data_IF_395818263974
#
_entry.id   IF_395818263974
#
_cell.length_a   1.000
_cell.length_b   1.000
_cell.length_c   1.000
_cell.angle_alpha   90.00
_cell.angle_beta   90.00
_cell.angle_gamma   90.00
#
_symmetry.space_group_name_H-M   'P 1'
#
loop_
_entity.id
_entity.type
_entity.pdbx_description
1 polymer ?
#
# COMPACT_ATOMS: atom_id res chain seq x y z
N UNK A 1 -16.16 -6.37 -5.74
CA UNK A 1 -14.98 -6.10 -4.69
C UNK A 1 -15.66 -6.45 -3.44
N UNK A 2 -15.40 -7.73 -2.51
CA UNK A 2 -15.49 -8.10 -1.33
C UNK A 2 -14.92 -7.52 -0.39
N UNK A 3 -15.37 -7.03 0.58
CA UNK A 3 -14.86 -6.03 1.96
C UNK A 3 -14.62 -7.01 3.01
N UNK A 4 -13.72 -6.97 3.52
CA UNK A 4 -12.58 -7.71 4.56
C UNK A 4 -12.85 -7.14 5.76
N UNK A 5 -13.16 -7.78 6.72
CA UNK A 5 -13.23 -7.05 8.46
C UNK A 5 -12.04 -8.00 8.67
N UNK A 6 -11.55 -7.17 9.64
CA UNK A 6 -10.28 -7.36 10.92
C UNK A 6 -10.92 -8.92 11.71
N UNK A 7 -10.50 -9.89 11.05
CA UNK A 7 -10.95 -10.72 11.32
C UNK A 7 -10.31 -11.87 12.62
N UNK A 8 -9.09 -11.30 12.66
CA UNK A 8 -7.68 -12.02 13.43
C UNK A 8 -8.87 -11.94 14.95
N UNK A 9 -7.77 -12.89 15.57
CA UNK A 9 -8.15 -13.49 16.91
C UNK A 9 -7.00 -13.65 17.57
N UNK A 10 -5.73 -12.90 17.28
CA UNK A 10 -4.47 -13.15 17.31
C UNK A 10 -4.09 -11.79 19.00
N UNK A 11 -5.25 -11.40 19.13
CA UNK A 11 -4.40 -10.13 20.20
C UNK A 11 -6.06 -9.93 21.01
N UNK A 12 -6.18 -9.93 22.47
CA UNK A 12 -6.73 -9.55 23.05
C UNK A 12 -8.10 -8.35 22.72
N UNK A 13 -7.38 -7.23 21.43
CA UNK A 13 -8.02 -6.37 20.95
C UNK A 13 -8.34 -6.30 19.84
N UNK A 14 -8.09 -7.08 19.17
CA UNK A 14 -8.45 -7.64 17.50
C UNK A 14 -10.37 -7.78 17.48
N UNK A 15 -10.54 -8.22 18.47
CA UNK A 15 -12.59 -8.56 18.73
C UNK A 15 -13.19 -6.93 19.06
N UNK A 16 -12.36 -5.98 19.71
CA UNK A 16 -12.97 -4.86 19.72
C UNK A 16 -12.76 -4.15 18.18
N UNK A 17 -11.61 -4.32 17.69
CA UNK A 17 -11.15 -3.77 16.43
C UNK A 17 -12.16 -4.19 15.11
N UNK A 18 -12.66 -5.25 15.31
CA UNK A 18 -13.68 -5.87 14.64
C UNK A 18 -14.97 -5.20 14.91
N UNK A 19 -15.12 -5.27 16.49
CA UNK A 19 -16.86 -4.32 16.65
C UNK A 19 -16.71 -2.76 15.81
N UNK A 20 -15.86 -2.31 16.32
CA UNK A 20 -15.45 -0.79 15.16
C UNK A 20 -15.70 -0.94 14.47
N UNK A 21 -15.08 -1.50 13.13
CA UNK A 21 -14.82 -1.69 12.28
C UNK A 21 -16.70 -1.86 11.77
N UNK A 22 -17.18 -2.89 12.35
CA UNK A 22 -18.51 -2.83 11.80
C UNK A 22 -19.59 -1.84 12.65
N UNK A 23 -19.10 -1.72 13.60
CA UNK A 23 -19.86 -0.09 13.96
C UNK A 23 -19.92 1.07 12.95
N UNK A 24 -19.06 1.00 12.37
CA UNK A 24 -18.72 2.38 11.32
C UNK A 24 -19.76 1.76 10.32
N UNK A 25 -19.24 0.68 9.73
CA UNK A 25 -19.87 0.55 8.38
C UNK A 25 -21.50 0.59 8.70
N UNK A 26 -22.31 0.42 9.52
CA UNK A 26 -23.89 1.07 9.81
C UNK A 26 -24.19 1.94 9.88
N UNK A 27 -22.84 3.14 10.27
CA UNK A 27 -23.06 4.14 9.91
C UNK A 27 -22.29 5.09 8.79
N UNK A 28 -22.56 3.93 7.68
CA UNK A 28 -21.69 4.73 6.44
C UNK A 28 -20.66 5.04 6.21
N UNK A 29 -19.72 4.47 7.11
CA UNK A 29 -18.89 5.42 7.43
C UNK A 29 -18.62 7.21 7.77
N UNK A 30 -19.79 7.38 8.34
CA UNK A 30 -20.19 9.15 8.58
C UNK A 30 -19.73 9.06 10.54
N UNK A 31 -18.77 8.76 10.72
CA UNK A 31 -19.07 9.73 11.98
C UNK A 31 -17.91 10.74 12.47
N UNK A 32 -18.63 11.71 13.33
CA UNK A 32 -18.21 12.86 13.30
C UNK A 32 -16.68 12.42 13.92
N UNK A 33 -15.34 13.41 13.70
CA UNK A 33 -14.53 13.39 14.23
C UNK A 33 -13.82 11.68 14.12
N UNK A 34 -13.56 11.15 13.17
CA UNK A 34 -13.32 9.76 12.82
C UNK A 34 -13.04 9.97 11.50
N UNK A 35 -11.88 9.83 10.96
CA UNK A 35 -11.51 9.41 9.64
C UNK A 35 -11.52 7.92 9.41
N UNK A 36 -11.44 7.83 7.90
CA UNK A 36 -11.42 6.07 7.68
C UNK A 36 -10.72 5.98 6.64
N UNK A 37 -9.68 5.61 6.28
CA UNK A 37 -8.92 5.82 4.66
C UNK A 37 -8.98 3.47 4.70
N UNK A 38 -9.10 3.57 3.30
CA UNK A 38 -9.74 2.17 2.59
C UNK A 38 -8.51 1.93 1.80
N UNK A 39 -8.09 0.67 1.95
CA UNK A 39 -7.09 0.27 0.78
C UNK A 39 -7.58 -1.48 0.11
N UNK A 40 -6.78 -1.43 -0.91
CA UNK A 40 -7.35 -2.62 -2.01
C UNK A 40 -5.59 -3.17 -1.77
N UNK A 41 -6.33 -4.67 -1.62
CA UNK A 41 -5.29 -6.11 -2.06
C UNK A 41 -5.66 -7.17 -2.95
N UNK A 42 -4.51 -7.83 -3.14
CA UNK A 42 -4.96 -9.05 -4.38
C UNK A 42 -5.56 -7.99 -5.76
N UNK A 43 -5.65 -9.37 -6.51
CA UNK A 43 -6.19 -8.67 -7.89
C UNK A 43 -7.44 -9.99 -8.47
N UNK A 44 -7.68 -9.84 -9.68
CA UNK A 44 -8.63 -10.70 -9.70
C UNK A 44 -10.16 -10.79 -8.88
N UNK A 45 -10.52 -12.41 -9.16
CA UNK A 45 -11.76 -12.09 -7.91
C UNK A 45 -11.24 -12.72 -6.79
N UNK A 46 -9.86 -12.70 -6.35
CA UNK A 46 -9.17 -12.34 -4.75
C UNK A 46 -8.69 -10.69 -4.66
N UNK A 47 -9.80 -9.88 -5.37
CA UNK A 47 -9.91 -8.81 -5.07
C UNK A 47 -10.44 -8.26 -3.33
N UNK A 48 -9.71 -7.79 -3.00
CA UNK A 48 -10.59 -7.13 -1.64
C UNK A 48 -9.71 -6.04 -1.27
N UNK A 49 -11.25 -5.55 -0.47
CA UNK A 49 -11.18 -3.94 -0.56
C UNK A 49 -11.15 -3.86 1.41
N UNK A 50 -10.36 -3.31 2.04
CA UNK A 50 -10.59 -2.97 3.94
C UNK A 50 -10.02 -1.76 4.41
N UNK A 51 -10.55 -1.71 5.88
CA UNK A 51 -10.10 -0.76 6.85
C UNK A 51 -8.81 -0.81 6.51
N UNK A 52 -7.78 0.22 6.12
CA UNK A 52 -6.35 0.60 6.36
C UNK A 52 -6.09 1.65 7.41
N UNK A 53 -6.71 2.10 7.86
CA UNK A 53 -6.19 3.13 8.71
C UNK A 53 -8.16 4.24 9.42
N UNK A 54 -7.68 3.47 10.61
CA UNK A 54 -9.22 4.73 11.24
C UNK A 54 -8.24 5.87 12.20
N UNK A 55 -8.79 6.99 12.22
CA UNK A 55 -7.97 8.08 13.22
C UNK A 55 -9.47 8.63 13.48
N UNK A 56 -9.32 9.22 14.66
CA UNK A 56 -9.90 10.29 15.76
C UNK A 56 -9.30 11.33 16.18
N UNK A 57 -9.62 12.26 17.27
CA UNK A 57 -8.98 13.29 17.53
C UNK A 57 -7.78 13.03 18.71
N UNK A 58 -7.45 11.72 19.17
CA UNK A 58 -6.46 11.44 20.67
C UNK A 58 -6.40 9.81 20.15
N UNK A 59 -6.55 9.33 19.04
CA UNK A 59 -6.50 7.54 18.38
C UNK A 59 -5.71 7.44 17.11
N UNK A 60 -5.50 6.76 16.68
CA UNK A 60 -5.45 6.17 15.57
C UNK A 60 -5.01 3.90 15.22
N UNK A 61 -5.99 4.05 14.48
CA UNK A 61 -6.22 2.06 14.36
C UNK A 61 -5.11 2.07 13.06
N UNK A 62 -4.02 1.33 12.97
CA UNK A 62 -3.42 1.13 11.65
C UNK A 62 -3.72 -0.77 11.20
N UNK A 63 -4.04 -0.79 10.20
CA UNK A 63 -4.40 -2.45 9.61
C UNK A 63 -3.24 -3.02 8.52
N UNK A 64 -2.78 -4.31 8.97
CA UNK A 64 -1.78 -4.70 8.01
C UNK A 64 -2.15 -4.37 6.80
N UNK A 65 -1.12 -4.73 5.92
CA UNK A 65 -1.80 -5.04 4.03
C UNK A 65 -1.31 -6.79 3.86
N UNK A 66 -0.25 -7.75 4.86
CA UNK A 66 0.06 -8.32 4.29
C UNK A 66 -0.54 -9.57 4.90
N UNK A 67 -1.80 -9.08 6.32
CA UNK A 67 -2.49 -9.77 6.74
C UNK A 67 -3.68 -8.75 6.96
N UNK A 68 -4.63 -8.51 6.07
CA UNK A 68 -5.94 -7.86 5.95
C UNK A 68 -6.70 -7.88 7.25
N UNK A 69 -6.55 -8.71 8.02
CA UNK A 69 -7.26 -9.46 9.26
C UNK A 69 -7.05 -8.82 10.50
N UNK A 70 -5.62 -8.55 10.54
CA UNK A 70 -5.15 -7.94 11.49
C UNK A 70 -4.87 -6.28 11.66
N UNK A 71 -4.98 -5.75 13.05
CA UNK A 71 -3.78 -4.39 12.98
C UNK A 71 -2.64 -4.90 13.43
N UNK A 72 -1.79 -3.78 13.27
CA UNK A 72 -0.70 -3.74 12.82
C UNK A 72 0.00 -2.80 14.22
N UNK A 73 -1.07 -1.54 14.22
CA UNK A 73 -0.40 -0.35 14.83
C UNK A 73 -1.48 0.22 15.92
N UNK A 74 -1.58 0.49 16.91
CA UNK A 74 -2.97 1.23 18.10
C UNK A 74 -2.01 2.47 18.54
N UNK A 75 -2.49 3.84 18.83
CA UNK A 75 -1.90 4.64 19.05
C UNK A 75 -3.24 5.66 20.09
N UNK A 76 -2.75 5.63 21.16
CA UNK A 76 -3.99 6.12 21.71
C UNK A 76 -2.86 7.22 23.03
N UNK A 77 -3.88 8.26 23.62
CA UNK A 77 -2.99 9.44 24.20
C UNK A 77 -1.86 8.69 25.50
N UNK A 78 -0.58 9.23 25.12
CA UNK A 78 0.32 8.96 25.42
C UNK A 78 1.35 7.50 25.02
N UNK A 79 0.19 6.40 24.50
CA UNK A 79 0.87 4.88 24.53
C UNK A 79 0.99 4.85 22.86
N UNK A 80 1.51 4.17 22.42
CA UNK A 80 1.55 3.25 20.88
C UNK A 80 2.16 1.99 21.25
N UNK A 81 1.29 1.57 20.72
CA UNK A 81 1.58 -0.59 20.49
C UNK A 81 1.73 -0.85 19.37
N UNK A 82 2.46 -1.15 18.96
CA UNK A 82 3.06 -2.02 17.36
C UNK A 82 2.54 -3.60 17.82
N UNK A 83 2.52 -4.42 16.84
CA UNK A 83 2.16 -5.89 17.00
C UNK A 83 2.50 -6.25 15.47
N UNK A 84 2.91 -7.38 15.31
CA UNK A 84 2.75 -8.08 14.18
C UNK A 84 2.36 -9.66 13.97
N UNK A 85 2.12 -9.66 12.81
CA UNK A 85 1.24 -11.01 12.27
C UNK A 85 1.95 -12.48 12.60
N UNK A 86 3.43 -12.10 12.70
CA UNK A 86 4.10 -13.31 13.06
C UNK A 86 4.60 -13.65 14.65
N UNK A 87 3.59 -13.09 15.29
CA UNK A 87 3.61 -12.93 17.14
C UNK A 87 5.40 -12.56 17.29
N UNK A 88 6.40 -11.94 16.60
CA UNK A 88 7.46 -11.20 16.76
C UNK A 88 7.30 -10.49 17.46
N UNK A 89 7.76 -10.01 19.09
CA UNK A 89 7.11 -9.31 19.97
C UNK A 89 6.79 -8.13 19.89
N UNK A 90 5.79 -7.51 20.15
CA UNK A 90 5.16 -6.41 20.32
C UNK A 90 6.11 -5.21 20.39
N UNK A 91 6.10 -4.06 19.85
CA UNK A 91 7.01 -2.83 20.15
C UNK A 91 5.90 -2.27 20.91
N UNK A 92 6.14 -1.26 22.18
CA UNK A 92 5.91 -0.36 22.87
C UNK A 92 6.22 0.99 23.09
N UNK A 93 5.66 2.03 23.23
CA UNK A 93 6.43 3.02 23.49
C UNK A 93 5.49 4.12 24.29
N UNK A 94 6.33 4.59 25.30
CA UNK A 94 5.30 5.34 26.39
C UNK A 94 5.76 6.74 26.37
N UNK A 95 4.96 7.93 25.94
CA UNK A 95 5.22 9.18 26.15
C UNK A 95 6.04 9.26 27.66
N UNK A 96 6.69 10.14 27.78
CA UNK A 96 7.88 10.46 28.98
C UNK A 96 7.76 12.02 29.02
N UNK A 97 7.49 12.88 27.95
CA UNK A 97 7.65 14.13 27.75
C UNK A 97 7.05 15.35 28.86
N UNK A 98 7.63 16.50 29.20
CA UNK A 98 7.14 17.77 29.61
C UNK A 98 5.81 18.06 29.38
N UNK A 99 5.00 18.16 28.28
CA UNK A 99 4.61 18.76 27.15
C UNK A 99 3.54 17.94 26.40
N UNK A 100 2.66 17.13 26.79
CA UNK A 100 1.85 16.64 25.74
C UNK A 100 1.36 17.13 24.50
N UNK A 101 0.71 19.08 24.51
CA UNK A 101 0.23 19.19 23.92
C UNK A 101 1.21 19.60 22.82
N UNK A 102 2.50 20.03 23.16
CA UNK A 102 3.46 20.21 22.19
C UNK A 102 4.25 19.08 21.26
N UNK A 103 4.14 18.08 22.39
CA UNK A 103 4.97 16.89 21.73
C UNK A 103 4.50 15.83 21.01
N UNK A 104 3.23 16.31 21.04
CA UNK A 104 1.84 14.74 20.56
C UNK A 104 1.92 14.47 19.13
N UNK A 105 1.84 15.65 18.17
CA UNK A 105 2.44 15.27 16.92
C UNK A 105 3.60 14.54 16.47
N UNK A 106 5.51 15.34 17.00
CA UNK A 106 5.91 14.25 17.35
C UNK A 106 6.29 12.96 17.45
N UNK A 107 5.27 12.15 18.96
CA UNK A 107 5.00 11.40 19.19
C UNK A 107 4.45 10.22 18.41
N UNK A 108 3.15 10.93 17.84
CA UNK A 108 2.16 10.36 17.01
C UNK A 108 3.09 9.92 15.30
N UNK A 109 2.88 10.91 14.89
CA UNK A 109 3.92 10.92 13.44
C UNK A 109 5.40 10.96 13.37
N UNK A 110 5.95 11.30 14.69
CA UNK A 110 7.82 11.53 14.43
C UNK A 110 8.46 10.21 14.02
N UNK A 111 9.58 9.89 13.50
CA UNK A 111 10.48 9.08 13.55
C UNK A 111 11.18 8.94 14.56
N UNK A 112 10.55 7.36 15.33
CA UNK A 112 11.65 7.34 16.74
C UNK A 112 12.67 6.24 16.26
N UNK A 113 12.72 6.26 15.00
CA UNK A 113 14.53 5.72 15.06
C UNK A 113 15.53 6.68 15.11
N UNK A 114 16.43 6.08 15.89
CA UNK A 114 17.73 6.81 16.59
C UNK A 114 17.30 8.12 17.36
N UNK A 115 16.34 8.71 17.49
CA UNK A 115 15.95 10.22 17.93
C UNK A 115 17.09 10.68 18.89
N UNK A 116 17.91 9.86 19.91
CA UNK A 116 18.97 10.26 20.77
C UNK A 116 19.99 10.46 19.98
N UNK A 117 20.45 9.50 18.99
CA UNK A 117 21.55 10.16 18.02
C UNK A 117 21.70 11.44 17.54
N UNK A 118 19.97 11.66 16.99
CA UNK A 118 20.20 12.57 16.30
C UNK A 118 19.74 14.07 17.32
N UNK A 119 19.89 14.09 18.51
CA UNK A 119 20.12 15.00 19.44
C UNK A 119 18.27 15.46 19.84
N UNK A 120 17.21 14.53 19.55
CA UNK A 120 15.99 14.94 19.89
C UNK A 120 15.77 14.99 21.25
N UNK A 121 14.62 15.80 21.69
CA UNK A 121 14.13 15.98 23.08
C UNK A 121 13.97 14.27 23.13
N UNK A 122 14.02 13.54 24.73
CA UNK A 122 13.48 12.88 24.92
C UNK A 122 11.91 12.66 25.89
N UNK A 123 11.24 12.22 24.50
CA UNK A 123 9.85 12.50 24.62
C UNK A 123 9.33 11.03 24.65
N UNK A 124 9.86 9.96 24.54
CA UNK A 124 9.15 8.56 24.76
C UNK A 124 10.29 7.76 25.05
N UNK A 125 9.59 6.12 25.70
CA UNK A 125 10.53 5.18 25.71
C UNK A 125 9.74 4.33 24.98
N UNK A 126 10.93 3.24 24.63
CA UNK A 126 10.82 2.26 23.85
C UNK A 126 10.82 1.25 24.84
N UNK A 127 10.11 -0.05 24.79
CA UNK A 127 9.61 -1.66 25.44
C UNK A 127 9.44 -2.22 24.00
N UNK A 128 10.12 -3.87 24.49
CA UNK A 128 10.01 -4.79 23.70
C UNK A 128 9.54 -6.31 23.72
N UNK A 129 8.82 -6.76 23.58
CA UNK A 129 9.15 -7.90 23.52
C UNK A 129 9.98 -9.10 23.68
N UNK A 130 10.81 -8.78 24.30
CA UNK A 130 12.29 -9.61 24.27
C UNK A 130 12.11 -10.56 25.46
N UNK A 131 12.43 -11.51 25.60
CA UNK A 131 12.72 -12.94 26.10
C UNK A 131 14.17 -13.17 26.38
N UNK A 132 14.66 -12.98 27.94
CA UNK A 132 16.08 -13.36 28.28
C UNK A 132 15.90 -14.85 28.73
N UNK A 133 14.95 -15.85 27.92
CA UNK A 133 15.08 -17.43 28.76
C UNK A 133 16.64 -17.85 28.97
N UNK A 134 17.19 -17.56 30.16
CA UNK A 134 18.62 -18.21 30.60
C UNK A 134 18.78 -19.50 30.07
N UNK A 135 17.61 -20.35 29.55
CA UNK A 135 17.36 -21.95 29.53
C UNK A 135 17.78 -22.55 28.46
N UNK A 136 18.03 -21.98 27.11
CA UNK A 136 18.80 -22.50 26.33
C UNK A 136 20.28 -22.50 26.28
N UNK A 137 20.66 -23.50 26.59
CA UNK A 137 21.80 -24.25 27.13
C UNK A 137 23.60 -23.13 26.89
N UNK A 138 23.76 -23.53 28.14
CA UNK A 138 24.95 -22.85 28.76
C UNK A 138 26.10 -21.94 27.61
N UNK A 139 25.63 -21.06 27.03
CA UNK A 139 26.18 -20.31 26.17
C UNK A 139 26.18 -19.00 27.18
N UNK A 140 27.66 -18.38 27.23
CA UNK A 140 28.20 -17.09 27.91
C UNK A 140 27.30 -16.41 27.62
N UNK A 141 26.86 -15.60 27.91
CA UNK A 141 25.77 -14.39 27.13
C UNK A 141 25.09 -14.86 26.43
N UNK A 142 23.47 -14.71 26.51
CA UNK A 142 22.39 -15.57 26.16
C UNK A 142 21.58 -14.39 25.29
N UNK A 143 22.45 -14.08 24.34
CA UNK A 143 21.83 -13.40 23.15
C UNK A 143 20.00 -13.15 23.22
N UNK A 144 19.30 -12.07 23.21
CA UNK A 144 18.12 -11.71 23.45
C UNK A 144 17.96 -12.26 21.90
N UNK A 145 16.60 -13.34 21.96
CA UNK A 145 15.64 -14.28 21.38
C UNK A 145 14.59 -13.82 21.06
N UNK A 146 13.97 -13.46 19.82
CA UNK A 146 12.68 -13.50 19.59
C UNK A 146 11.97 -14.54 20.11
N UNK A 147 10.72 -14.46 20.56
CA UNK A 147 10.02 -15.76 20.48
C UNK A 147 9.06 -15.75 19.45
N UNK A 148 9.38 -16.68 18.00
CA UNK A 148 8.93 -17.26 17.21
C UNK A 148 7.90 -17.77 17.37
N UNK A 149 6.52 -16.98 17.18
CA UNK A 149 5.19 -18.23 17.56
C UNK A 149 4.61 -17.81 19.40
N UNK A 150 5.34 -17.17 20.38
CA UNK A 150 4.64 -17.30 20.78
C UNK A 150 5.16 -15.93 21.81
N UNK A 151 3.51 -15.07 22.42
CA UNK A 151 4.21 -13.70 23.06
C UNK A 151 4.79 -13.68 23.97
N UNK A 152 5.89 -12.55 24.17
CA UNK A 152 6.33 -12.54 25.55
C UNK A 152 5.74 -12.28 26.57
N UNK A 153 5.83 -12.78 27.82
CA UNK A 153 5.27 -12.40 28.86
C UNK A 153 5.50 -10.79 29.48
N UNK A 154 6.25 -10.14 28.59
CA UNK A 154 7.11 -8.95 29.27
C UNK A 154 7.37 -8.30 28.39
N UNK A 155 6.99 -7.07 28.54
CA UNK A 155 7.46 -5.51 27.69
C UNK A 155 8.89 -5.04 27.97
N UNK A 156 10.26 -5.07 27.81
CA UNK A 156 11.42 -4.63 28.62
C UNK A 156 11.37 -3.79 27.72
N UNK A 157 12.42 -2.98 28.45
CA UNK A 157 12.96 -1.48 28.23
C UNK A 157 14.23 -2.01 27.21
N UNK A 158 14.45 -1.35 26.36
CA UNK A 158 15.74 -1.56 25.53
C UNK A 158 16.50 0.02 24.93
N UNK A 159 17.44 -0.30 25.14
CA UNK A 159 18.40 1.19 25.01
C UNK A 159 19.09 0.89 23.67
N UNK A 160 18.58 0.10 22.80
CA UNK A 160 19.20 -0.62 21.22
C UNK A 160 20.55 0.00 20.77
N UNK A 161 21.65 -0.40 21.64
CA UNK A 161 23.12 -0.14 21.19
C UNK A 161 23.39 1.16 21.71
N UNK A 162 22.69 2.16 22.98
CA UNK A 162 22.41 3.03 23.12
C UNK A 162 21.82 4.16 22.09
N UNK A 163 21.35 4.23 21.28
CA UNK A 163 20.41 4.56 20.44
C UNK A 163 18.87 5.17 20.90
N UNK A 164 18.39 4.55 21.95
CA UNK A 164 17.21 5.18 22.83
C UNK A 164 17.58 5.88 24.31
N UNK A 165 16.77 6.23 24.42
CA UNK A 165 16.72 7.12 26.19
C UNK A 165 16.82 5.77 27.58
N UNK A 166 17.44 5.75 28.27
CA UNK A 166 16.91 4.82 29.41
C UNK A 166 16.03 5.45 30.32
N UNK A 167 14.91 4.65 30.63
CA UNK A 167 14.60 5.34 31.81
C UNK A 167 15.08 5.79 33.47
N UNK A 168 14.38 6.82 33.97
CA UNK A 168 15.04 7.99 34.75
C UNK A 168 14.14 7.57 36.32
N UNK A 169 14.79 8.00 36.95
CA UNK A 169 13.66 8.33 38.66
C UNK A 169 12.64 6.86 38.70
N UNK A 170 11.15 7.18 38.44
CA UNK A 170 10.00 6.08 38.76
C UNK A 170 9.69 5.99 37.58
N UNK A 171 10.44 6.19 36.48
CA UNK A 171 9.27 4.86 34.82
C UNK A 171 9.97 3.94 35.07
N UNK A 172 9.42 3.24 34.33
CA UNK A 172 9.14 2.09 34.10
C UNK A 172 9.81 1.32 33.20
N UNK A 173 10.64 -0.62 34.26
CA UNK A 173 11.82 -0.30 33.20
C UNK A 173 10.85 -1.68 32.53
N UNK A 174 10.06 -1.87 33.02
CA UNK A 174 8.87 -3.30 32.00
C UNK A 174 7.43 -3.19 32.41
N UNK A 175 7.04 -4.06 31.56
CA UNK A 175 5.79 -3.92 31.69
C UNK A 175 5.04 -5.33 32.04
N UNK A 176 4.16 -6.08 32.25
CA UNK A 176 2.91 -7.07 31.77
C UNK A 176 2.56 -7.13 30.50
N UNK A 177 2.57 -7.69 29.51
CA UNK A 177 2.71 -7.79 28.08
C UNK A 177 0.93 -7.99 28.27
N UNK A 178 -0.12 -8.54 29.14
CA UNK A 178 -1.47 -8.88 29.33
C UNK A 178 -1.98 -7.57 29.36
N UNK A 179 -1.31 -6.93 30.59
CA UNK A 179 -1.98 -5.70 31.33
C UNK A 179 -2.04 -4.64 30.30
N UNK A 180 -0.87 -4.70 29.83
CA UNK A 180 -1.11 -3.22 28.12
C UNK A 180 -1.90 -3.91 26.98
N UNK A 181 -1.62 -5.16 26.82
CA UNK A 181 -2.86 -5.29 26.03
C UNK A 181 -4.71 -5.21 26.78
N UNK A 182 -4.54 -5.26 27.39
CA UNK A 182 -6.62 -5.13 28.24
C UNK A 182 -6.17 -3.69 28.33
N UNK A 183 -5.04 -2.93 28.73
CA UNK A 183 -5.43 -1.51 28.89
C UNK A 183 -6.27 -1.02 27.24
N UNK A 184 -5.31 -1.37 26.20
CA UNK A 184 -5.85 -0.80 25.05
C UNK A 184 -7.04 -1.43 24.69
N UNK A 185 -7.51 -2.26 24.53
CA UNK A 185 -8.69 -3.13 24.60
C UNK A 185 -9.75 -2.35 25.46
N UNK A 186 -9.68 -2.25 26.54
CA UNK A 186 -10.61 -1.27 27.58
C UNK A 186 -10.92 0.10 26.99
N UNK A 187 -9.32 0.82 26.74
CA UNK A 187 -9.42 1.98 25.98
C UNK A 187 -10.34 2.44 24.87
N UNK A 188 -9.95 1.25 23.66
CA UNK A 188 -10.64 1.28 22.69
C UNK A 188 -12.15 1.28 22.58
N UNK A 189 -12.57 0.02 23.79
CA UNK A 189 -13.80 0.02 23.89
C UNK A 189 -14.83 1.31 24.41
N UNK A 190 -13.88 1.48 25.28
CA UNK A 190 -14.68 3.01 26.32
C UNK A 190 -14.59 4.71 25.38
N UNK A 191 -13.40 4.71 24.45
CA UNK A 191 -13.26 5.99 24.10
C UNK A 191 -13.32 5.66 22.30
N UNK A 192 -13.61 4.94 21.86
CA UNK A 192 -13.69 4.79 20.49
C UNK A 192 -14.94 3.69 20.14
N UNK A 193 -15.30 2.76 20.67
CA UNK A 193 -16.32 2.14 20.00
C UNK A 193 -17.58 2.58 20.84
N UNK A 194 -17.63 2.84 21.79
CA UNK A 194 -18.77 2.85 22.40
C UNK A 194 -19.42 4.59 22.38
N UNK A 195 -18.08 5.65 21.93
CA UNK A 195 -18.59 7.16 20.77
C UNK A 195 -19.02 6.98 19.16
N UNK A 196 -18.44 5.83 18.73
CA UNK A 196 -19.25 5.37 17.69
C UNK A 196 -20.80 4.63 17.92
N UNK A 197 -21.05 4.08 18.59
CA UNK A 197 -22.21 3.46 19.09
C UNK A 197 -23.21 4.34 19.40
N UNK A 198 -22.74 5.21 20.29
CA UNK A 198 -23.77 6.72 20.45
C UNK A 198 -24.42 7.42 19.35
N UNK A 199 -23.22 6.90 18.14
CA UNK A 199 -24.15 8.14 17.19
C UNK A 199 -25.05 7.54 16.28
N UNK A 200 -26.27 8.31 15.98
CA UNK A 200 -27.46 7.67 15.36
C UNK A 200 -26.76 6.83 13.92
N UNK A 201 -28.08 6.46 14.14
CA UNK A 201 -27.83 5.45 12.91
C UNK A 201 -28.40 6.35 11.38
N UNK A 202 -27.79 6.28 10.44
CA UNK A 202 -28.32 6.66 9.70
C UNK A 202 -29.53 6.02 8.80
N UNK A 203 -30.58 7.25 8.19
CA UNK A 203 -31.89 6.82 7.72
C UNK A 203 -32.08 5.60 6.61
N UNK A 204 -30.83 5.52 5.62
CA UNK A 204 -30.36 4.96 4.31
C UNK A 204 -29.12 4.48 4.56
N UNK A 205 -28.85 3.01 4.51
CA UNK A 205 -27.39 2.32 3.89
C UNK A 205 -26.59 3.43 2.82
N UNK A 206 -26.45 3.63 2.78
CA UNK A 206 -25.37 4.25 1.37
C UNK A 206 -23.81 3.62 1.31
N UNK A 207 -23.74 2.91 0.47
CA UNK A 207 -22.35 2.08 -0.19
C UNK A 207 -21.54 3.36 -1.10
N UNK A 208 -20.83 3.86 0.36
CA UNK A 208 -20.08 4.94 -0.46
C UNK A 208 -18.92 4.17 -1.28
N UNK A 209 -18.77 2.90 -1.47
CA UNK A 209 -18.03 2.04 -2.94
C UNK A 209 -18.61 2.20 -4.14
N UNK A 210 -19.75 2.84 -4.45
CA UNK A 210 -20.20 3.46 -5.49
C UNK A 210 -19.57 4.04 -6.41
N UNK A 211 -19.13 3.70 -7.38
CA UNK A 211 -18.16 4.88 -8.16
C UNK A 211 -19.72 5.20 -9.20
N UNK A 212 -19.66 6.29 -9.99
CA UNK A 212 -20.39 6.69 -11.19
C UNK A 212 -19.55 5.94 -11.94
N UNK A 213 -19.86 5.24 -13.30
CA UNK A 213 -19.02 4.82 -14.31
C UNK A 213 -19.10 5.98 -15.63
N UNK A 214 -17.68 6.39 -15.75
CA UNK A 214 -17.87 7.76 -16.28
C UNK A 214 -17.33 6.67 -17.66
N UNK A 215 -17.87 6.93 -19.03
CA UNK A 215 -17.92 6.16 -20.11
C UNK A 215 -16.25 6.27 -20.70
N UNK A 216 -15.72 5.72 -21.49
CA UNK A 216 -14.59 5.57 -21.93
C UNK A 216 -14.72 6.53 -23.05
N UNK A 217 -13.98 7.80 -23.29
CA UNK A 217 -14.00 8.59 -24.76
C UNK A 217 -13.74 8.48 -26.26
N UNK A 218 -15.03 8.05 -26.96
CA UNK A 218 -14.73 7.66 -28.26
C UNK A 218 -13.46 8.05 -29.26
N UNK A 219 -13.05 9.52 -28.68
CA UNK A 219 -12.25 10.48 -29.70
C UNK A 219 -10.65 9.69 -29.32
N UNK A 220 -10.38 8.75 -27.96
CA UNK A 220 -9.49 8.43 -27.91
C UNK A 220 -8.61 7.28 -28.77
N UNK A 221 -9.94 6.79 -29.45
CA UNK A 221 -9.80 5.38 -30.11
C UNK A 221 -9.29 4.20 -28.84
N UNK A 222 -8.85 3.34 -29.84
CA UNK A 222 -8.25 1.96 -28.92
C UNK A 222 -6.93 2.06 -28.46
N UNK A 223 -6.37 1.50 -27.54
CA UNK A 223 -4.98 1.92 -26.57
C UNK A 223 -4.25 0.84 -26.58
N UNK A 224 -3.05 0.38 -26.42
CA UNK A 224 -2.42 -0.63 -26.58
C UNK A 224 -0.92 -0.78 -25.99
N UNK A 225 -0.32 -1.95 -25.68
CA UNK A 225 0.42 -2.05 -24.98
C UNK A 225 1.24 -3.47 -25.50
N UNK A 226 2.59 -3.56 -25.02
CA UNK A 226 3.20 -5.24 -25.05
C UNK A 226 3.09 -5.71 -23.82
N UNK A 227 2.67 -7.17 -24.31
CA UNK A 227 2.12 -8.27 -23.04
C UNK A 227 3.59 -9.13 -23.30
N UNK A 228 3.17 -9.82 -22.08
CA UNK A 228 4.34 -11.31 -21.75
C UNK A 228 3.57 -12.53 -22.43
N UNK A 229 4.39 -13.32 -22.80
CA UNK A 229 3.47 -14.85 -23.11
C UNK A 229 2.92 -15.38 -21.69
N UNK A 230 2.99 -15.23 -20.66
CA UNK A 230 1.81 -15.49 -19.38
C UNK A 230 1.02 -14.39 -19.34
N UNK A 231 0.77 -13.59 -19.68
CA UNK A 231 0.01 -12.60 -20.07
C UNK A 231 -1.13 -12.80 -21.31
N UNK A 232 -0.46 -13.30 -22.28
CA UNK A 232 -1.40 -13.99 -23.71
C UNK A 232 -1.89 -14.96 -23.30
N UNK A 233 -1.72 -16.13 -22.56
CA UNK A 233 -1.77 -16.86 -22.01
C UNK A 233 -3.01 -16.99 -21.08
N UNK A 234 -2.61 -15.68 -19.84
CA UNK A 234 -4.07 -15.55 -18.96
C UNK A 234 -5.49 -14.91 -20.09
N UNK A 235 -4.40 -13.86 -20.97
CA UNK A 235 -6.23 -13.75 -21.51
C UNK A 235 -6.96 -14.17 -22.56
N UNK A 236 -6.01 -15.57 -23.07
CA UNK A 236 -6.15 -16.31 -24.01
C UNK A 236 -7.27 -17.47 -23.31
N UNK A 237 -6.93 -17.76 -22.27
CA UNK A 237 -7.24 -18.82 -21.36
C UNK A 237 -8.57 -18.12 -20.64
N UNK A 238 -8.80 -16.85 -20.21
CA UNK A 238 -9.64 -16.21 -19.85
C UNK A 238 -11.04 -15.44 -20.44
N UNK A 239 -10.63 -15.63 -21.62
CA UNK A 239 -11.69 -15.19 -22.59
C UNK A 239 -12.32 -16.45 -23.01
N UNK A 240 -12.03 -17.51 -23.16
CA UNK A 240 -12.18 -19.41 -23.17
C UNK A 240 -13.01 -19.24 -22.33
N UNK A 241 -12.33 -19.46 -20.93
CA UNK A 241 -13.04 -19.76 -19.50
C UNK A 241 -11.92 -19.52 -18.72
N UNK A 242 -12.44 -18.65 -17.73
CA UNK A 242 -11.99 -17.76 -16.58
C UNK A 242 -12.12 -18.66 -15.26
N UNK A 243 -13.03 -19.75 -15.82
CA UNK A 243 -13.21 -20.79 -14.48
C UNK A 243 -11.38 -21.32 -14.18
N UNK A 244 -10.44 -22.23 -15.32
CA UNK A 244 -9.31 -22.82 -15.60
C UNK A 244 -8.45 -21.77 -14.96
N UNK A 245 -8.84 -20.23 -14.84
CA UNK A 245 -7.63 -19.29 -13.96
C UNK A 245 -8.00 -19.47 -12.50
N UNK A 246 -6.19 -19.35 -12.14
CA UNK A 246 -6.65 -19.40 -10.18
C UNK A 246 -7.40 -17.80 -10.22
N UNK A 247 -8.32 -18.04 -9.49
CA UNK A 247 -9.05 -16.37 -8.78
C UNK A 247 -7.97 -15.05 -9.20
N UNK A 248 -7.29 -15.17 -8.22
CA UNK A 248 -6.37 -14.08 -8.71
C UNK A 248 -5.81 -13.50 -9.22
N UNK A 249 -6.19 -14.86 -10.43
CA UNK A 249 -5.36 -13.79 -11.87
C UNK A 249 -6.91 -14.16 -12.97
N UNK A 250 -8.12 -14.00 -12.47
CA UNK A 250 -9.43 -13.82 -13.51
C UNK A 250 -9.41 -12.24 -13.61
N UNK A 251 -8.44 -11.93 -14.67
CA UNK A 251 -8.97 -10.46 -14.97
C UNK A 251 -7.76 -10.32 -16.15
N UNK A 252 -7.70 -9.28 -17.29
CA UNK A 252 -6.89 -8.95 -18.43
C UNK A 252 -5.66 -8.51 -18.21
N UNK A 253 -5.90 -7.56 -17.80
CA UNK A 253 -4.73 -6.76 -17.97
C UNK A 253 -4.64 -5.87 -16.36
N UNK A 254 -3.52 -5.30 -15.70
CA UNK A 254 -3.29 -4.41 -14.82
C UNK A 254 -2.41 -3.87 -14.53
N UNK A 255 -2.19 -2.42 -14.30
CA UNK A 255 -1.14 -1.56 -14.58
C UNK A 255 0.16 -1.18 -15.54
N UNK A 256 -0.31 -1.52 -16.53
CA UNK A 256 0.34 -0.97 -17.36
C UNK A 256 0.37 0.78 -18.01
N UNK A 257 1.97 1.20 -18.79
CA UNK A 257 1.37 2.45 -19.68
C UNK A 257 1.41 1.67 -20.82
N UNK A 258 0.28 2.51 -21.77
CA UNK A 258 -0.37 2.55 -22.85
C UNK A 258 -0.31 3.53 -23.75
N UNK A 259 0.22 2.97 -25.23
CA UNK A 259 0.33 3.83 -26.04
C UNK A 259 -1.40 4.11 -26.87
N UNK A 260 -1.25 5.56 -27.81
CA UNK A 260 -2.71 5.95 -28.41
C UNK A 260 -2.37 5.50 -29.69
N UNK A 261 -3.15 4.65 -30.46
CA UNK A 261 -3.05 4.86 -31.78
C UNK A 261 -4.29 3.82 -32.60
N UNK A 262 -3.83 3.57 -33.77
CA UNK A 262 -4.25 2.27 -34.27
C UNK A 262 -3.39 1.39 -34.93
N UNK A 263 -3.69 -0.10 -34.04
CA UNK A 263 -2.66 -1.18 -34.17
C UNK A 263 -3.50 -2.24 -35.17
N UNK A 264 -2.74 -2.40 -36.27
CA UNK A 264 -3.86 -3.37 -36.88
C UNK A 264 -2.81 -4.91 -36.80
N UNK A 265 -3.45 -6.56 -37.16
CA UNK A 265 -2.38 -7.65 -37.21
C UNK A 265 -1.51 -6.97 -38.63
N UNK A 266 -1.19 -6.37 -39.02
CA UNK A 266 -0.23 -6.18 -40.46
C UNK A 266 0.85 -5.34 -39.82
N UNK A 267 0.62 -4.29 -38.60
CA UNK A 267 1.68 -3.20 -38.24
C UNK A 267 2.86 -4.22 -37.86
N UNK A 268 4.19 -3.63 -38.45
CA UNK A 268 4.94 -4.66 -37.64
C UNK A 268 5.65 -4.10 -36.22
N UNK A 269 5.89 -5.31 -35.42
CA UNK A 269 6.05 -4.99 -33.66
C UNK A 269 7.15 -4.06 -33.81
N UNK A 270 8.00 -4.14 -34.59
CA UNK A 270 9.35 -3.33 -34.32
C UNK A 270 8.86 -1.90 -35.06
N UNK A 271 8.12 -1.21 -35.96
CA UNK A 271 7.48 0.09 -35.86
C UNK A 271 6.21 0.79 -35.08
N UNK A 272 5.96 -0.19 -34.21
CA UNK A 272 5.56 0.01 -32.53
C UNK A 272 6.25 0.67 -31.38
N UNK A 273 5.40 1.97 -31.75
CA UNK A 273 6.54 2.77 -30.33
C UNK A 273 4.84 3.32 -29.53
N UNK A 274 5.69 2.78 -28.63
CA UNK A 274 4.65 3.45 -27.18
C UNK A 274 5.92 4.28 -26.42
N UNK A 275 4.94 5.75 -26.36
CA UNK A 275 6.52 6.78 -25.83
C UNK A 275 6.68 6.62 -24.26
N UNK A 276 7.46 6.46 -23.78
CA UNK A 276 8.44 5.61 -22.52
C UNK A 276 8.43 4.14 -22.60
N UNK A 277 7.98 3.81 -23.34
CA UNK A 277 8.57 2.07 -22.95
C UNK A 277 9.83 2.12 -23.91
N UNK A 278 10.57 1.71 -22.80
CA UNK A 278 12.30 0.91 -23.55
C UNK A 278 11.78 -0.11 -23.62
N UNK A 279 11.72 -1.00 -24.85
CA UNK A 279 11.99 -2.07 -25.71
C UNK A 279 13.54 -2.99 -24.75
N UNK A 280 13.23 -3.39 -24.02
CA UNK A 280 14.17 -4.56 -23.50
C UNK A 280 14.43 -5.20 -24.60
N UNK A 281 15.49 -4.88 -25.47
CA UNK A 281 16.29 -5.57 -26.46
C UNK A 281 17.68 -6.44 -25.73
N UNK A 282 17.55 -6.48 -24.26
CA UNK A 282 19.20 -6.30 -24.17
C UNK A 282 18.97 -7.15 -22.40
N UNK A 283 17.76 -7.52 -22.14
CA UNK A 283 17.82 -8.33 -20.89
C UNK A 283 17.93 -10.01 -21.24
N UNK A 284 18.47 -10.69 -20.94
CA UNK A 284 18.46 -12.04 -21.10
C UNK A 284 17.53 -13.00 -21.05
N UNK A 285 16.37 -12.45 -21.01
CA UNK A 285 15.04 -12.81 -20.41
C UNK A 285 14.27 -13.02 -22.23
N UNK A 286 14.21 -13.92 -22.59
CA UNK A 286 13.29 -14.38 -24.05
C UNK A 286 11.71 -13.98 -23.71
N UNK A 287 11.95 -12.14 -23.25
CA UNK A 287 10.46 -12.37 -23.26
C UNK A 287 9.76 -11.61 -24.91
N UNK A 288 9.08 -12.26 -25.66
CA UNK A 288 8.36 -12.14 -26.55
C UNK A 288 7.60 -11.47 -26.44
N UNK A 289 7.17 -10.17 -26.66
CA UNK A 289 6.48 -9.24 -26.81
C UNK A 289 5.70 -9.66 -27.75
N UNK A 290 4.34 -9.30 -26.79
CA UNK A 290 3.25 -9.70 -27.71
C UNK A 290 2.48 -8.46 -27.77
N UNK A 291 1.39 -8.02 -28.84
CA UNK A 291 0.63 -6.55 -28.95
C UNK A 291 -0.61 -7.16 -28.18
N UNK A 292 -1.29 -6.16 -27.10
CA UNK A 292 -2.42 -6.38 -26.72
C UNK A 292 -2.56 -4.79 -26.98
N UNK A 293 -3.98 -5.00 -27.75
CA UNK A 293 -5.27 -4.04 -27.86
C UNK A 293 -6.11 -4.11 -26.52
N UNK A 294 -6.11 -2.60 -26.24
CA UNK A 294 -6.96 -2.47 -24.93
C UNK A 294 -7.98 -1.45 -25.40
N UNK A 295 -9.28 -1.77 -24.97
CA UNK A 295 -10.42 -0.86 -25.27
C UNK A 295 -11.06 -0.97 -23.90
N UNK A 296 -10.72 0.17 -23.31
CA UNK A 296 -11.79 0.13 -21.77
C UNK A 296 -12.86 0.65 -21.96
N UNK A 297 -13.62 0.24 -21.32
CA UNK A 297 -15.35 0.86 -21.11
C UNK A 297 -15.62 1.99 -20.54
N UNK A 298 -15.05 2.03 -19.36
CA UNK A 298 -14.75 3.18 -18.36
C UNK A 298 -13.87 4.06 -18.31
N UNK A 299 -14.09 5.11 -18.12
CA UNK A 299 -12.33 6.38 -18.08
C UNK A 299 -12.11 6.31 -16.35
N UNK A 300 -13.08 6.01 -15.60
CA UNK A 300 -12.51 5.75 -13.88
C UNK A 300 -11.47 5.33 -13.73
N UNK A 301 -10.56 5.76 -13.20
CA UNK A 301 -9.13 5.24 -12.80
C UNK A 301 -8.55 4.84 -13.96
N UNK A 302 -8.39 6.24 -15.02
CA UNK A 302 -7.74 6.53 -16.52
C UNK A 302 -7.12 7.35 -16.31
N UNK A 303 -5.63 7.45 -16.62
CA UNK A 303 -5.50 9.19 -16.62
C UNK A 303 -4.02 8.99 -17.74
N UNK A 304 -3.88 10.20 -18.35
CA UNK A 304 -2.97 9.94 -19.39
C UNK A 304 -2.05 11.44 -19.02
N UNK A 305 -0.53 10.87 -18.96
CA UNK A 305 0.37 11.92 -19.18
C UNK A 305 1.38 12.10 -20.03
N UNK A 306 2.26 13.49 -19.30
CA UNK A 306 2.55 13.80 -21.31
C UNK A 306 4.43 12.87 -20.43
N UNK A 307 4.67 12.08 -21.17
CA UNK A 307 6.56 11.93 -21.00
C UNK A 307 7.27 12.49 -21.36
N UNK A 308 7.09 13.70 -22.11
CA UNK A 308 7.58 14.19 -22.65
C UNK A 308 8.27 15.64 -21.80
N UNK A 309 7.40 15.65 -20.57
CA UNK A 309 7.99 16.22 -19.42
C UNK A 309 8.79 15.69 -18.67
N UNK A 310 8.69 14.21 -18.57
CA UNK A 310 10.34 13.69 -18.27
C UNK A 310 11.38 13.49 -18.80
N UNK A 311 11.34 13.46 -20.11
CA UNK A 311 12.05 13.68 -21.16
C UNK A 311 13.18 14.95 -21.31
N UNK A 312 11.72 16.08 -20.98
CA UNK A 312 12.43 17.76 -20.95
C UNK A 312 13.64 17.62 -19.26
N UNK A 313 12.77 17.44 -18.40
CA UNK A 313 13.49 16.90 -17.43
C UNK A 313 14.28 16.32 -16.87
N UNK A 314 14.79 15.15 -17.82
CA UNK A 314 15.62 14.06 -17.74
C UNK A 314 16.99 15.45 -18.60
N UNK A 315 16.91 15.84 -19.91
CA UNK A 315 17.32 16.70 -20.90
C UNK A 315 17.92 17.91 -19.69
N UNK A 316 17.58 18.43 -19.20
CA UNK A 316 17.53 19.59 -18.49
C UNK A 316 18.59 18.89 -17.25
N UNK A 317 18.63 17.74 -16.09
CA UNK A 317 19.60 17.31 -15.24
C UNK A 317 20.76 17.06 -16.11
N UNK A 318 20.58 16.05 -17.38
CA UNK A 318 21.86 15.60 -18.04
C UNK A 318 22.71 17.06 -18.74
N UNK A 319 22.24 17.60 -19.17
CA UNK A 319 22.43 19.19 -19.75
C UNK A 319 23.58 19.48 -18.78
N UNK A 320 23.08 19.81 -17.29
CA UNK A 320 24.38 20.80 -16.44
C UNK A 320 25.33 19.72 -15.82
N UNK A 321 25.71 18.61 -16.52
CA UNK A 321 26.45 17.88 -15.66
C UNK A 321 27.27 17.27 -16.63
N UNK A 322 28.44 17.53 -16.18
CA UNK A 322 29.68 17.28 -17.61
C UNK A 322 30.24 15.15 -17.95
N UNK A 323 31.35 15.10 -18.66
CA UNK A 323 31.09 13.49 -18.98
C UNK A 323 31.31 12.94 -17.38
N UNK A 324 30.87 11.83 -17.18
CA UNK A 324 31.06 11.48 -16.57
C UNK A 324 29.99 10.78 -14.75
N UNK A 325 29.22 12.18 -14.95
CA UNK A 325 28.55 12.18 -13.99
C UNK A 325 27.25 10.90 -14.21
N UNK A 326 26.79 10.31 -12.95
CA UNK A 326 25.82 8.98 -12.88
C UNK A 326 24.63 9.78 -12.12
N UNK A 327 23.22 9.40 -12.90
CA UNK A 327 22.20 9.63 -12.73
C UNK A 327 21.80 9.22 -11.24
N UNK A 328 21.25 10.31 -10.46
CA UNK A 328 21.21 9.62 -8.41
C UNK A 328 19.27 9.83 -8.69
N UNK A 329 19.31 8.59 -7.59
CA UNK A 329 18.02 8.59 -7.64
C UNK A 329 17.20 9.79 -7.53
N UNK A 330 17.51 10.91 -6.71
CA UNK A 330 17.17 12.19 -6.92
C UNK A 330 16.76 12.57 -8.20
N UNK A 331 17.54 12.29 -9.34
CA UNK A 331 17.71 13.21 -10.61
C UNK A 331 16.26 11.83 -11.19
N UNK A 332 16.32 11.11 -10.70
CA UNK A 332 15.12 9.84 -11.33
C UNK A 332 13.84 10.08 -11.00
N UNK A 333 13.64 10.45 -9.38
CA UNK A 333 12.42 11.08 -8.83
C UNK A 333 11.86 12.54 -9.26
N UNK A 334 13.04 13.08 -9.60
CA UNK A 334 12.57 14.55 -10.07
C UNK A 334 11.69 14.19 -11.54
N UNK A 335 12.60 13.81 -12.23
CA UNK A 335 11.98 13.44 -13.44
C UNK A 335 10.78 12.37 -13.67
N UNK A 336 10.50 11.49 -12.39
CA UNK A 336 9.31 11.20 -12.82
C UNK A 336 8.10 11.68 -12.23
N UNK A 337 8.42 13.05 -10.93
CA UNK A 337 7.38 13.83 -10.51
C UNK A 337 7.33 15.31 -11.61
N UNK A 338 7.91 15.15 -12.64
CA UNK A 338 7.93 15.81 -13.76
C UNK A 338 6.70 15.12 -14.22
N UNK A 339 7.13 14.13 -14.99
CA UNK A 339 5.84 13.13 -15.82
C UNK A 339 4.39 13.29 -15.12
N UNK A 340 4.87 13.07 -13.26
CA UNK A 340 3.16 12.85 -12.46
C UNK A 340 2.70 14.05 -12.55
N UNK A 341 2.83 15.85 -12.62
CA UNK A 341 2.69 16.82 -12.38
C UNK A 341 1.86 16.79 -13.57
N UNK A 342 1.89 16.41 -14.80
CA UNK A 342 0.80 16.45 -16.22
C UNK A 342 -0.26 15.23 -16.20
N UNK A 343 -0.43 14.68 -14.78
CA UNK A 343 -1.73 13.29 -14.73
C UNK A 343 -2.70 14.16 -14.92
N UNK A 344 -3.53 13.94 -15.87
CA UNK A 344 -5.04 14.50 -15.62
C UNK A 344 -5.82 13.05 -16.14
N UNK A 345 -7.24 13.19 -15.68
CA UNK A 345 -8.21 12.11 -15.99
C UNK A 345 -8.48 11.70 -17.39
N UNK A 346 -8.60 10.84 -17.78
CA UNK A 346 -8.52 11.11 -19.47
C UNK A 346 -9.69 11.37 -19.78
N UNK A 347 -10.70 11.32 -19.46
CA UNK A 347 -11.67 12.19 -19.53
C UNK A 347 -11.84 13.77 -20.01
N UNK A 348 -10.58 14.30 -19.25
CA UNK A 348 -10.40 15.93 -19.66
C UNK A 348 -9.21 15.78 -20.49
N UNK A 349 -8.64 14.47 -21.00
CA UNK A 349 -7.72 14.86 -22.21
C UNK A 349 -7.83 15.66 -23.57
N UNK A 350 -7.96 16.30 -24.01
CA UNK A 350 -7.68 17.55 -25.07
C UNK A 350 -7.17 17.41 -26.37
N UNK A 351 -6.33 15.58 -25.96
CA UNK A 351 -5.31 15.99 -27.33
C UNK A 351 -3.86 16.31 -27.17
N UNK A 352 -3.78 17.61 -26.51
CA UNK A 352 -2.77 18.91 -26.81
C UNK A 352 -1.09 18.27 -25.68
N UNK A 353 -0.83 16.76 -25.60
CA UNK A 353 0.00 16.44 -24.80
C UNK A 353 1.09 16.29 -25.82
N UNK A 354 2.05 16.41 -25.71
CA UNK A 354 3.58 15.98 -26.98
C UNK A 354 3.84 14.56 -27.07
N UNK A 355 3.87 13.83 -26.06
CA UNK A 355 4.08 12.45 -26.00
C UNK A 355 3.00 11.99 -25.20
N UNK A 356 1.71 11.65 -25.14
CA UNK A 356 0.91 11.03 -24.40
C UNK A 356 1.06 9.57 -23.73
N UNK A 357 0.54 9.63 -22.57
CA UNK A 357 1.19 7.92 -22.30
C UNK A 357 -0.17 7.98 -21.26
N UNK A 358 -1.07 6.80 -21.66
CA UNK A 358 -2.56 6.04 -21.40
C UNK A 358 -1.89 5.76 -19.74
N UNK A 359 -2.18 5.82 -18.38
CA UNK A 359 -2.00 5.18 -17.28
C UNK A 359 -3.00 4.75 -16.66
N UNK A 360 -3.54 3.78 -16.57
CA UNK A 360 -4.77 2.25 -16.17
C UNK A 360 -4.18 1.83 -15.16
N UNK A 361 -4.93 2.48 -13.70
CA UNK A 361 -5.29 2.59 -12.66
C UNK A 361 -5.77 1.68 -12.23
N UNK A 362 -6.59 0.40 -12.41
CA UNK A 362 -7.25 -0.03 -12.39
C UNK A 362 -7.09 -1.69 -12.95
N UNK A 363 -8.17 -3.06 -13.02
CA UNK A 363 -7.75 -4.19 -13.71
C UNK A 363 -8.89 -3.95 -14.63
N UNK A 364 -8.45 -4.31 -15.87
CA UNK A 364 -9.54 -4.76 -17.33
C UNK A 364 -10.08 -6.04 -16.87
N UNK A 365 -11.24 -6.05 -17.38
CA UNK A 365 -11.85 -7.34 -17.60
C UNK A 365 -11.28 -8.01 -19.29
N UNK A 366 -11.54 -9.16 -19.00
CA UNK A 366 -10.62 -10.19 -20.47
C UNK A 366 -11.68 -9.48 -21.65
N UNK A 367 -12.75 -8.82 -21.50
CA UNK A 367 -13.54 -8.00 -22.27
C UNK A 367 -13.01 -6.62 -22.51
N UNK A 368 -12.11 -6.23 -22.36
CA UNK A 368 -11.40 -4.87 -22.52
C UNK A 368 -10.64 -5.01 -22.98
N UNK A 369 -9.64 -6.71 -23.70
CA UNK A 369 -8.69 -6.59 -23.96
C UNK A 369 -8.54 -7.50 -25.28
N UNK A 370 -7.46 -7.46 -26.01
CA UNK A 370 -7.74 -8.50 -27.46
C UNK A 370 -5.95 -8.60 -27.97
N UNK A 371 -5.48 -9.78 -27.68
CA UNK A 371 -4.23 -10.11 -28.39
C UNK A 371 -4.41 -9.88 -29.98
N UNK A 372 -3.59 -9.20 -30.36
CA UNK A 372 -3.51 -8.63 -31.57
C UNK A 372 -2.96 -9.49 -32.34
N UNK A 373 -1.30 -9.36 -31.77
CA UNK A 373 -0.33 -10.24 -32.25
C UNK A 373 0.75 -10.61 -31.43
N UNK A 374 1.42 -11.59 -31.72
CA UNK A 374 2.54 -12.81 -30.53
C UNK A 374 3.47 -12.44 -32.14
N UNK A 375 5.01 -13.21 -31.06
CA UNK A 375 6.14 -13.46 -31.73
C UNK A 375 5.95 -14.54 -32.88
N UNK A 376 6.49 -14.21 -33.84
CA UNK A 376 5.58 -14.63 -34.92
C UNK A 376 6.48 -16.26 -35.08
N UNK A 377 5.23 -17.24 -35.41
CA UNK A 377 5.12 -18.64 -35.81
C UNK A 377 5.94 -19.20 -36.68
N UNK A 378 7.13 -18.12 -37.21
CA UNK A 378 7.88 -18.39 -38.02
C UNK A 378 9.37 -18.55 -37.55
N UNK A 379 9.83 -18.91 -35.91
CA UNK A 379 10.88 -19.46 -35.47
C UNK A 379 10.71 -20.94 -35.46
N UNK A 380 9.57 -21.61 -35.85
CA UNK A 380 9.86 -23.44 -36.52
C UNK A 380 9.65 -23.58 -37.82
N UNK A 381 10.67 -23.01 -38.60
CA UNK A 381 11.11 -23.65 -39.79
C UNK A 381 11.81 -24.03 -40.31
#
# INVERSE_FOLDING_TARGET
>A
MEFKYPTSRQFPFDEVCEKIVHALEVRNWKVPGIKIEFNQWGTGEEKYRFVSVIEGANFQLQFSLIRIESVSQINIPGMELNVYSDESGPGFYLYVGDDWNRDRKMFELGSKCNSKLRGEPRIYLRYEGICHCDNTMNLPQSLPHLHRGKRSPLLRHTNDLDREYDPVGHEPKEFVTSEIFTKFTDWLSENVLRVIEVQPLPERRIDIFHEEVIPFPVSIGPLFTFGTLDEVERITQGKQDPSKLEPRRRYGLRGNEFGVGEVTQHTPIDALRIPGYYRRTGSFSYNEEFVIRVAPRSANHIFVVDHGAFERAAEKTLSRHHRGYWVTDKDLDGWRQAKQHTRIPIAQYDGKFKQPVVLIDRELSFDEVEVVSGPHKDRSA
#
